data_IF_225711694370
#
_entry.id   IF_225711694370
#
_cell.length_a   1.000
_cell.length_b   1.000
_cell.length_c   1.000
_cell.angle_alpha   90.00
_cell.angle_beta   90.00
_cell.angle_gamma   90.00
#
_symmetry.space_group_name_H-M   'P 1'
#
loop_
_entity.id
_entity.type
_entity.pdbx_description
1 polymer ?
#
# COMPACT_ATOMS: atom_id res chain seq x y z
N UNK A 1 13.96 11.86 -30.42
CA UNK A 1 14.61 11.28 -29.21
C UNK A 1 13.86 11.48 -27.40
N UNK A 2 12.90 10.61 -27.19
CA UNK A 2 12.09 10.90 -26.00
C UNK A 2 12.81 10.69 -24.88
N UNK A 3 12.57 12.02 -24.42
CA UNK A 3 13.00 11.98 -22.67
C UNK A 3 12.51 10.72 -22.02
N UNK A 4 13.22 9.51 -21.72
CA UNK A 4 12.75 8.68 -20.56
C UNK A 4 12.61 9.18 -19.66
N UNK A 5 11.50 9.59 -19.26
CA UNK A 5 10.68 9.83 -18.00
C UNK A 5 11.32 8.54 -17.04
N UNK A 6 12.10 8.91 -16.01
CA UNK A 6 13.09 8.43 -15.28
C UNK A 6 12.06 8.19 -13.37
N UNK A 7 11.31 7.58 -13.72
CA UNK A 7 9.65 7.29 -12.66
C UNK A 7 9.11 6.06 -13.28
N UNK A 8 8.31 5.69 -12.35
CA UNK A 8 7.30 4.82 -12.83
C UNK A 8 5.63 5.47 -13.30
N UNK A 9 5.28 5.22 -14.25
CA UNK A 9 3.83 5.99 -15.37
C UNK A 9 2.99 5.74 -14.48
N UNK A 10 2.89 6.32 -12.92
CA UNK A 10 1.70 5.74 -11.59
C UNK A 10 0.69 6.95 -12.21
N UNK A 11 -0.21 7.33 -12.11
CA UNK A 11 -1.36 8.10 -12.49
C UNK A 11 -2.14 8.88 -11.44
N UNK A 12 -2.19 7.71 -10.44
CA UNK A 12 -3.19 7.97 -9.39
C UNK A 12 -1.62 7.79 -7.76
N UNK A 13 -2.22 8.64 -6.79
CA UNK A 13 -0.94 8.83 -5.60
C UNK A 13 -2.41 7.69 -4.43
N UNK A 14 -1.26 6.53 -4.18
CA UNK A 14 -2.01 5.63 -3.46
C UNK A 14 -2.62 6.41 -1.87
N UNK A 15 -2.07 7.31 -1.08
CA UNK A 15 -3.25 7.42 -0.41
C UNK A 15 -4.37 8.26 -0.61
N UNK A 16 -4.53 8.69 -2.13
CA UNK A 16 -5.55 9.53 -2.24
C UNK A 16 -6.58 8.12 -2.63
N UNK A 17 -6.22 7.10 -3.34
CA UNK A 17 -6.91 6.17 -3.34
C UNK A 17 -7.62 5.13 -2.48
N UNK A 18 -6.57 5.08 -1.43
CA UNK A 18 -7.20 5.01 -0.08
C UNK A 18 -8.36 5.43 0.58
N UNK A 19 -7.47 7.22 0.81
CA UNK A 19 -8.60 7.66 1.31
C UNK A 19 -10.43 7.53 0.70
N UNK A 20 -10.35 7.60 -1.11
CA UNK A 20 -11.61 7.36 -1.82
C UNK A 20 -11.99 5.50 -0.92
N UNK A 21 -11.77 4.82 -1.43
CA UNK A 21 -12.06 3.89 -0.68
C UNK A 21 -12.59 3.88 0.53
N UNK A 22 -11.89 4.52 1.64
CA UNK A 22 -12.64 4.56 2.79
C UNK A 22 -13.86 5.15 3.07
N UNK A 23 -13.37 6.64 2.40
CA UNK A 23 -14.85 7.42 1.97
C UNK A 23 -15.92 6.64 1.55
N UNK A 24 -16.13 5.58 0.20
CA UNK A 24 -16.56 4.60 -0.22
C UNK A 24 -17.05 3.77 0.81
N UNK A 25 -16.76 3.10 1.82
CA UNK A 25 -16.75 2.48 3.16
C UNK A 25 -17.95 2.64 4.30
N UNK A 26 -17.59 4.48 3.78
CA UNK A 26 -18.88 4.80 5.11
C UNK A 26 -19.52 5.41 4.39
N UNK A 27 -19.46 5.67 3.15
CA UNK A 27 -21.04 5.99 2.22
C UNK A 27 -21.45 4.55 2.02
N UNK A 28 -21.13 3.75 1.48
CA UNK A 28 -21.70 2.55 2.15
C UNK A 28 -22.54 1.98 2.55
N UNK A 29 -21.86 2.19 4.32
CA UNK A 29 -22.33 1.76 5.35
C UNK A 29 -23.46 2.90 5.38
N UNK A 30 -23.35 4.17 5.18
CA UNK A 30 -24.47 4.96 5.14
C UNK A 30 -25.80 4.75 4.50
N UNK A 31 -26.16 4.30 3.33
CA UNK A 31 -26.97 3.37 2.44
C UNK A 31 -27.14 2.03 2.52
N UNK A 32 -26.21 1.17 3.08
CA UNK A 32 -26.58 0.27 3.12
C UNK A 32 -25.84 -0.35 4.44
N UNK A 33 -26.26 -0.48 5.72
CA UNK A 33 -26.24 -0.59 7.06
C UNK A 33 -25.45 -2.04 7.74
N UNK A 34 -23.98 -2.00 7.30
CA UNK A 34 -23.67 -3.95 7.36
C UNK A 34 -22.44 -3.55 8.94
N UNK A 35 -23.10 -3.17 9.76
CA UNK A 35 -22.57 -3.02 11.28
C UNK A 35 -23.03 -4.12 12.28
N UNK A 36 -22.20 -4.47 13.21
CA UNK A 36 -21.73 -5.18 14.05
C UNK A 36 -21.75 -4.56 15.45
N UNK A 37 -22.19 -5.60 16.40
CA UNK A 37 -22.03 -5.23 18.04
C UNK A 37 -21.07 -5.47 18.71
N UNK A 38 -20.46 -6.56 18.35
CA UNK A 38 -19.14 -7.00 19.27
C UNK A 38 -17.95 -6.04 19.37
N UNK A 39 -17.85 -5.56 20.06
CA UNK A 39 -17.03 -4.83 20.83
C UNK A 39 -15.35 -4.69 20.85
N UNK A 40 -15.25 -6.22 20.74
CA UNK A 40 -13.71 -6.68 20.73
C UNK A 40 -13.21 -6.35 18.73
N UNK A 41 -14.19 -6.57 18.01
CA UNK A 41 -14.21 -6.21 16.54
C UNK A 41 -13.30 -5.13 16.52
N UNK A 42 -14.58 -3.98 17.53
CA UNK A 42 -13.48 -2.35 17.08
C UNK A 42 -11.94 -2.42 17.67
N UNK A 43 -12.12 -3.32 18.81
CA UNK A 43 -10.56 -3.03 19.55
C UNK A 43 -9.60 -3.42 18.30
N UNK A 44 -9.56 -4.40 17.50
CA UNK A 44 -9.05 -4.95 16.71
C UNK A 44 -8.78 -4.29 15.43
N UNK A 45 -10.06 -3.44 15.05
CA UNK A 45 -10.00 -2.96 13.95
C UNK A 45 -9.51 -1.31 14.31
N UNK A 46 -9.28 -0.70 15.77
CA UNK A 46 -7.96 -0.07 15.75
C UNK A 46 -6.51 -0.54 15.96
N UNK A 47 -6.34 -1.11 16.37
CA UNK A 47 -4.89 -1.88 16.39
C UNK A 47 -4.58 -2.37 15.22
N UNK A 48 -5.68 -3.08 14.38
CA UNK A 48 -5.25 -2.94 12.59
C UNK A 48 -4.96 -1.32 12.11
N UNK A 49 -5.60 -0.44 12.71
CA UNK A 49 -5.52 0.64 11.78
C UNK A 49 -3.87 1.05 12.24
N UNK A 50 -3.53 1.11 13.65
CA UNK A 50 -2.17 1.49 13.94
C UNK A 50 -1.29 0.59 13.39
N UNK A 51 -1.21 -0.48 13.33
CA UNK A 51 -0.27 -1.21 12.41
C UNK A 51 -0.26 -0.46 10.66
N UNK A 52 -1.82 -0.23 10.13
CA UNK A 52 -1.38 0.14 8.97
C UNK A 52 -1.11 1.71 8.68
N UNK A 53 -0.41 2.59 9.77
CA UNK A 53 -0.31 3.59 9.81
C UNK A 53 1.59 3.53 10.18
N UNK A 54 1.73 2.55 10.79
CA UNK A 54 3.25 2.35 11.62
C UNK A 54 4.20 1.46 9.92
N UNK A 55 3.40 0.60 9.08
CA UNK A 55 4.09 0.11 7.94
C UNK A 55 4.36 1.65 7.06
N UNK A 56 3.87 2.48 6.12
CA UNK A 56 4.38 3.34 6.00
C UNK A 56 5.62 4.46 6.43
N UNK A 57 5.46 4.40 7.82
CA UNK A 57 6.46 5.18 8.68
C UNK A 57 7.69 4.50 8.31
N UNK A 58 7.28 2.97 8.81
CA UNK A 58 8.87 2.47 8.71
C UNK A 58 9.31 2.00 7.36
N UNK A 59 8.62 2.16 6.24
CA UNK A 59 9.11 2.54 4.45
C UNK A 59 9.60 3.27 4.80
N UNK A 60 8.85 4.63 5.33
CA UNK A 60 9.80 6.35 5.09
C UNK A 60 11.48 6.28 5.61
N UNK A 61 11.59 5.49 6.52
CA UNK A 61 12.78 5.14 7.17
C UNK A 61 13.29 5.06 6.29
N UNK A 62 13.87 3.17 6.08
CA UNK A 62 14.64 3.11 5.16
C UNK A 62 14.36 3.85 4.31
N UNK A 63 13.95 4.36 3.33
CA UNK A 63 13.78 5.22 2.34
C UNK A 63 14.67 6.36 2.42
N UNK A 64 14.41 7.06 4.16
CA UNK A 64 15.63 8.11 4.42
C UNK A 64 17.20 7.80 4.54
N UNK A 65 17.46 5.87 5.09
CA UNK A 65 18.33 5.88 5.47
C UNK A 65 19.27 5.46 4.20
N UNK A 66 18.42 5.08 2.80
CA UNK A 66 19.04 4.45 1.81
C UNK A 66 18.91 5.88 0.99
N UNK A 67 19.15 7.25 1.41
CA UNK A 67 18.98 8.13 0.35
C UNK A 67 18.52 8.01 -0.79
N UNK A 68 17.06 7.51 -0.84
CA UNK A 68 16.18 7.45 -2.10
C UNK A 68 15.09 7.67 -1.85
N UNK A 69 13.98 8.06 -2.91
CA UNK A 69 12.90 8.89 -2.95
C UNK A 69 11.98 7.93 -2.60
N UNK A 70 10.73 8.21 -1.82
CA UNK A 70 9.48 7.65 -1.81
C UNK A 70 8.58 7.68 -2.74
N UNK A 71 8.97 9.04 -3.37
CA UNK A 71 8.08 9.51 -4.40
C UNK A 71 7.94 8.71 -5.52
N UNK A 72 6.79 8.14 -6.05
CA UNK A 72 6.72 7.00 -7.60
C UNK A 72 6.88 7.91 -8.65
N UNK A 73 7.01 9.54 -8.41
CA UNK A 73 7.36 10.64 -9.72
C UNK A 73 9.06 10.80 -9.46
N UNK A 74 10.00 10.41 -8.64
CA UNK A 74 10.97 10.74 -8.29
C UNK A 74 11.79 9.66 -9.16
N UNK A 75 13.05 9.95 -9.22
CA UNK A 75 14.26 8.96 -9.57
C UNK A 75 15.03 8.05 -8.37
N UNK A 76 14.32 6.55 -8.09
CA UNK A 76 15.13 5.40 -7.79
C UNK A 76 16.26 5.25 -7.49
N UNK A 77 17.04 5.21 -6.74
CA UNK A 77 18.88 5.43 -6.90
C UNK A 77 19.09 3.90 -6.09
N UNK A 78 18.48 3.31 -5.71
CA UNK A 78 18.74 1.85 -5.31
C UNK A 78 17.72 1.23 -4.89
N UNK A 79 17.37 -0.16 -4.71
CA UNK A 79 16.68 -1.28 -4.06
C UNK A 79 16.87 -1.04 -3.29
N UNK A 80 15.89 -1.17 -2.37
CA UNK A 80 15.50 -0.88 -0.57
C UNK A 80 15.18 -2.44 -0.52
N UNK A 81 15.84 -3.35 0.33
CA UNK A 81 15.88 -4.81 0.17
C UNK A 81 15.76 -4.75 2.25
N UNK A 82 16.12 -4.03 2.98
CA UNK A 82 16.39 -3.70 4.44
C UNK A 82 15.44 -3.71 4.81
N UNK A 83 15.18 -4.10 6.14
CA UNK A 83 13.91 -3.82 7.09
C UNK A 83 12.66 -4.39 6.69
N UNK A 84 11.28 -3.32 6.52
CA UNK A 84 10.38 -3.91 6.25
C UNK A 84 9.98 -5.06 5.40
N UNK A 85 10.85 -3.80 4.15
CA UNK A 85 11.34 -4.56 2.41
C UNK A 85 11.50 -5.56 2.62
N UNK A 86 12.12 -6.36 3.30
CA UNK A 86 12.44 -7.88 3.53
C UNK A 86 10.81 -9.02 3.75
N UNK A 87 10.10 -8.27 4.38
CA UNK A 87 9.08 -9.22 4.54
C UNK A 87 7.70 -8.88 3.31
N UNK A 88 7.89 -8.38 2.45
CA UNK A 88 7.05 -7.86 1.35
C UNK A 88 7.62 -6.66 0.51
N UNK A 89 7.77 -6.90 -0.60
CA UNK A 89 8.10 -5.93 -2.11
C UNK A 89 7.06 -4.61 -1.77
N UNK A 90 5.85 -4.70 -1.08
CA UNK A 90 5.08 -3.86 -1.38
C UNK A 90 4.55 -3.55 -0.04
N UNK A 91 5.47 -2.72 1.41
CA UNK A 91 4.84 -2.86 2.61
C UNK A 91 4.10 -1.89 3.05
N UNK A 92 4.29 -0.51 2.04
CA UNK A 92 3.15 0.91 2.40
C UNK A 92 2.00 0.70 1.51
N UNK A 93 1.77 -0.32 0.77
CA UNK A 93 0.55 -0.33 0.13
C UNK A 93 -0.53 -1.22 1.07
N UNK A 94 0.23 -2.46 1.72
CA UNK A 94 0.01 -3.49 3.05
C UNK A 94 -1.04 -2.45 3.96
N UNK A 95 0.55 -1.52 4.22
CA UNK A 95 0.18 -0.80 5.38
C UNK A 95 -1.92 0.26 4.65
N UNK A 96 -1.55 1.14 3.75
CA UNK A 96 -3.01 0.88 3.01
C UNK A 96 -4.37 0.25 3.29
N UNK A 97 -3.94 -0.80 2.92
CA UNK A 97 -5.14 -2.37 2.90
C UNK A 97 -5.39 -2.45 3.95
N UNK A 98 -4.62 -2.37 5.42
CA UNK A 98 -4.80 -2.48 6.50
C UNK A 98 -5.83 -0.92 7.25
N UNK A 99 -5.21 0.13 7.18
CA UNK A 99 -6.05 1.21 7.09
C UNK A 99 -7.42 1.10 6.69
N UNK A 100 -7.63 0.92 5.83
CA UNK A 100 -9.06 0.67 4.39
C UNK A 100 -10.03 -0.47 5.36
N UNK A 101 -9.07 -1.23 6.32
CA UNK A 101 -10.15 -2.56 7.26
C UNK A 101 -9.79 -1.80 8.48
N UNK A 102 -8.95 -1.43 9.23
CA UNK A 102 -9.01 -1.04 10.47
C UNK A 102 -10.02 -0.06 10.70
N UNK A 103 -9.79 1.07 10.17
CA UNK A 103 -11.09 2.40 10.11
C UNK A 103 -12.43 1.96 10.02
N UNK A 104 -13.26 1.40 9.06
CA UNK A 104 -13.92 1.21 8.79
C UNK A 104 -14.45 0.14 10.15
N UNK A 105 -13.58 -0.69 10.56
CA UNK A 105 -13.62 -2.12 11.38
C UNK A 105 -13.97 -1.34 12.79
N UNK A 106 -12.84 -0.54 13.30
CA UNK A 106 -13.21 0.64 14.49
C UNK A 106 -14.40 1.26 14.56
N UNK A 107 -15.00 1.69 13.43
CA UNK A 107 -16.39 2.26 13.37
C UNK A 107 -17.65 1.26 13.49
N UNK A 108 -17.01 -0.04 13.48
CA UNK A 108 -18.19 -0.95 13.96
C UNK A 108 -18.63 -1.57 12.73
N UNK A 109 -18.22 -1.46 11.29
CA UNK A 109 -18.81 -1.70 10.08
C UNK A 109 -17.75 -2.54 9.38
N UNK A 110 -18.48 -3.64 8.78
CA UNK A 110 -17.71 -4.55 7.76
C UNK A 110 -17.22 -4.38 6.67
N UNK A 111 -17.59 -3.14 5.81
CA UNK A 111 -17.45 -2.77 4.65
C UNK A 111 -16.10 -2.57 4.32
N UNK A 112 -15.28 -2.15 5.26
CA UNK A 112 -13.68 -2.00 4.87
C UNK A 112 -12.82 -3.57 4.44
N UNK A 113 -13.68 -3.90 5.30
CA UNK A 113 -13.02 -5.67 4.90
C UNK A 113 -13.45 -6.35 3.21
N UNK A 114 -14.69 -5.94 2.88
CA UNK A 114 -15.12 -6.63 1.49
C UNK A 114 -14.66 -5.47 0.64
N UNK A 115 -14.25 -4.32 0.75
CA UNK A 115 -13.58 -3.16 0.01
C UNK A 115 -12.08 -3.84 -0.28
N UNK A 116 -11.57 -4.35 1.13
CA UNK A 116 -9.97 -4.29 0.77
C UNK A 116 -9.49 -5.35 -0.68
N UNK A 117 -9.93 -6.17 -1.33
CA UNK A 117 -9.87 -7.09 -1.88
C UNK A 117 -9.56 -6.18 -3.11
N UNK A 118 -10.95 -5.08 -3.75
CA UNK A 118 -11.18 -4.17 -4.83
C UNK A 118 -10.06 -3.50 -4.52
N UNK A 119 -9.59 -2.91 -3.44
CA UNK A 119 -8.06 -1.98 -3.40
C UNK A 119 -6.95 -2.65 -3.62
N UNK A 120 -6.61 -3.56 -3.20
CA UNK A 120 -5.63 -4.52 -3.39
C UNK A 120 -5.16 -4.93 -5.35
N UNK A 121 -6.34 -5.00 -5.57
CA UNK A 121 -6.99 -5.01 -7.33
C UNK A 121 -6.19 -3.65 -8.00
N UNK A 122 -6.69 -2.68 -7.61
CA UNK A 122 -6.51 -1.50 -8.10
C UNK A 122 -4.93 -1.30 -7.57
N UNK A 123 -4.45 -1.64 -6.88
CA UNK A 123 -2.91 -0.99 -5.97
C UNK A 123 -1.86 -2.16 -7.27
N UNK A 124 -2.44 -3.53 -7.36
CA UNK A 124 -1.85 -4.15 -8.02
C UNK A 124 -1.72 -3.81 -9.69
N UNK A 125 -2.52 -2.84 -10.08
CA UNK A 125 -3.01 -2.78 -11.38
C UNK A 125 -2.42 -1.08 -12.38
N UNK A 126 -3.02 -0.65 -11.03
CA UNK A 126 -2.74 1.01 -11.53
C UNK A 126 -1.30 1.50 -11.00
N UNK A 127 -1.02 0.67 -10.17
CA UNK A 127 0.51 0.88 -9.41
C UNK A 127 1.98 -0.23 -9.21
N UNK A 128 1.23 -0.85 -8.65
CA UNK A 128 2.59 -1.83 -7.79
C UNK A 128 2.61 -2.28 -9.82
N UNK A 129 2.51 -2.94 -10.36
CA UNK A 129 3.16 -3.37 -11.59
C UNK A 129 3.62 -2.39 -12.81
N UNK A 130 3.13 -1.02 -12.68
CA UNK A 130 4.09 -0.04 -13.41
C UNK A 130 5.61 0.33 -12.32
N UNK A 131 5.06 0.52 -11.38
CA UNK A 131 6.53 0.00 -10.29
C UNK A 131 7.34 -0.61 -10.81
N UNK A 132 7.13 -1.77 -10.58
CA UNK A 132 7.82 -3.26 -10.50
C UNK A 132 8.41 -3.19 -11.30
N UNK A 133 8.06 -2.58 -13.41
CA UNK A 133 8.47 -2.93 -14.39
C UNK A 133 9.46 -1.95 -14.30
N UNK A 134 9.24 -0.73 -14.23
CA UNK A 134 10.39 0.52 -13.69
C UNK A 134 11.58 0.21 -12.95
N UNK A 135 11.42 -0.46 -12.09
CA UNK A 135 12.53 -1.47 -11.36
C UNK A 135 13.15 -2.29 -11.79
N UNK A 136 12.32 -2.92 -12.77
CA UNK A 136 13.04 -4.41 -13.65
C UNK A 136 14.31 -3.77 -14.55
N UNK A 137 13.41 -2.43 -15.63
CA UNK A 137 14.21 -1.81 -16.22
C UNK A 137 15.22 -1.31 -16.07
N UNK A 138 15.05 -0.57 -14.76
CA UNK A 138 16.27 0.29 -14.00
C UNK A 138 17.31 -1.02 -13.70
N UNK A 139 17.03 -1.66 -12.71
CA UNK A 139 17.99 -2.40 -12.35
C UNK A 139 18.44 -3.65 -12.23
N UNK A 140 17.48 -3.94 -13.25
CA UNK A 140 17.73 -5.35 -13.81
C UNK A 140 18.01 -6.67 -13.11
N UNK A 141 19.11 -7.51 -13.18
CA UNK A 141 19.19 -9.04 -12.37
C UNK A 141 19.50 -7.91 -11.01
N UNK A 142 18.95 -6.84 -10.54
CA UNK A 142 19.85 -6.73 -9.13
C UNK A 142 18.08 -7.11 -8.32
N UNK A 143 17.10 -6.27 -9.03
CA UNK A 143 15.66 -6.37 -8.73
C UNK A 143 15.30 -7.76 -8.97
N UNK A 144 15.58 -8.55 -9.69
CA UNK A 144 14.74 -10.04 -10.22
C UNK A 144 15.64 -10.75 -9.35
N UNK A 145 17.06 -10.85 -8.44
CA UNK A 145 17.38 -11.46 -7.84
C UNK A 145 16.46 -10.80 -6.35
N UNK A 146 15.77 -9.96 -5.88
CA UNK A 146 15.13 -9.34 -5.24
C UNK A 146 13.76 -9.66 -5.19
N UNK A 147 13.29 -10.01 -6.28
CA UNK A 147 11.97 -10.65 -6.29
C UNK A 147 11.39 -12.34 -6.27
N UNK A 148 13.18 -12.71 -6.22
CA UNK A 148 13.01 -14.56 -6.33
C UNK A 148 12.83 -14.47 -4.60
N UNK A 149 13.04 -13.88 -3.75
CA UNK A 149 13.20 -13.40 -2.47
C UNK A 149 12.15 -12.93 -1.60
N UNK A 150 12.24 -12.36 -2.19
CA UNK A 150 10.61 -11.33 -1.43
C UNK A 150 9.25 -11.11 -2.15
N UNK A 151 8.29 -11.98 -1.78
CA UNK A 151 6.97 -11.85 -2.24
C UNK A 151 6.26 -10.18 -2.67
N UNK A 152 5.65 -10.10 -3.78
CA UNK A 152 4.70 -8.99 -3.97
C UNK A 152 3.99 -8.05 -2.99
N UNK A 153 3.16 -9.51 -2.17
CA UNK A 153 2.40 -8.85 -1.15
C UNK A 153 2.70 -10.10 -0.12
N UNK A 154 2.44 -9.81 1.64
CA UNK A 154 3.50 -10.43 2.99
C UNK A 154 2.59 -12.11 2.15
#
# INVERSE_FOLDING_TARGET
MSEHKDHADVKIHPPVLTFIFIFLAYLTNWLIPLQFSMQWLRYLGFAIAIIGFLLPFFAIREFMKAKTTVNPHGSVSNIISSGIFRLSRNPIYVGFVLMLIGFPLYSGTYWGLILSPVLIICFNKLVIEHEEAYLEKKFGEQYTNYKSRVRRWL
#
